data_IF_328251223690
#
_entry.id   IF_328251223690
#
_cell.length_a   1.000
_cell.length_b   1.000
_cell.length_c   1.000
_cell.angle_alpha   90.00
_cell.angle_beta   90.00
_cell.angle_gamma   90.00
#
_symmetry.space_group_name_H-M   'P 1'
#
loop_
_entity.id
_entity.type
_entity.pdbx_description
1 polymer ?
#
# COMPACT_ATOMS: atom_id res chain seq x y z
N UNK A 1 18.18 -19.59 -30.04
CA UNK A 1 18.27 -18.20 -29.30
C UNK A 1 19.67 -17.58 -28.67
N UNK A 2 20.38 -17.24 -29.36
CA UNK A 2 21.88 -16.82 -29.29
C UNK A 2 21.83 -15.99 -27.64
N UNK A 3 22.04 -16.42 -26.83
CA UNK A 3 22.64 -16.12 -25.63
C UNK A 3 23.32 -14.85 -25.75
N UNK A 4 22.68 -13.41 -24.98
CA UNK A 4 22.88 -12.21 -24.67
C UNK A 4 24.70 -12.53 -23.87
N UNK A 5 25.29 -11.66 -24.24
CA UNK A 5 26.71 -11.67 -23.71
C UNK A 5 26.19 -11.07 -21.75
N UNK A 6 27.01 -12.10 -21.17
CA UNK A 6 26.73 -11.87 -19.70
C UNK A 6 27.67 -10.07 -19.48
N UNK A 7 27.41 -9.30 -19.05
CA UNK A 7 27.54 -8.36 -18.52
C UNK A 7 28.12 -8.01 -17.68
N UNK A 8 29.36 -7.11 -17.66
CA UNK A 8 30.22 -6.84 -16.70
C UNK A 8 29.51 -7.18 -15.02
N UNK A 9 29.96 -8.42 -14.09
CA UNK A 9 29.33 -8.14 -12.77
C UNK A 9 29.18 -7.37 -11.83
N UNK A 10 30.32 -5.95 -12.31
CA UNK A 10 30.32 -5.14 -11.53
C UNK A 10 30.12 -3.54 -11.61
N UNK A 11 28.84 -4.29 -13.23
CA UNK A 11 28.03 -2.47 -13.84
C UNK A 11 26.75 -3.42 -13.26
N UNK A 12 26.43 -3.05 -12.06
CA UNK A 12 24.71 -2.71 -11.72
C UNK A 12 24.14 -1.91 -12.95
N UNK A 13 22.79 -2.75 -13.32
CA UNK A 13 21.88 -1.83 -14.80
C UNK A 13 21.20 -0.67 -14.19
N UNK A 14 21.34 -0.78 -12.38
CA UNK A 14 19.76 -0.21 -11.71
C UNK A 14 20.80 1.67 -11.19
N UNK A 15 22.01 1.51 -11.98
CA UNK A 15 22.59 3.08 -12.24
C UNK A 15 22.11 3.72 -13.24
N UNK A 16 21.65 2.53 -14.68
CA UNK A 16 21.31 3.30 -15.45
C UNK A 16 20.01 4.20 -16.03
N UNK A 17 20.01 5.11 -16.53
CA UNK A 17 18.79 6.29 -16.66
C UNK A 17 17.62 5.94 -16.83
N UNK A 18 17.44 4.88 -17.16
CA UNK A 18 15.88 3.95 -17.57
C UNK A 18 15.64 3.74 -16.25
N UNK A 19 15.88 3.05 -15.27
CA UNK A 19 15.83 2.47 -14.21
C UNK A 19 15.47 3.37 -13.48
N UNK A 20 16.70 4.94 -13.15
CA UNK A 20 16.57 5.79 -12.17
C UNK A 20 15.37 6.62 -12.22
N UNK A 21 15.03 6.75 -13.70
CA UNK A 21 13.86 7.43 -14.44
C UNK A 21 12.44 7.08 -13.81
N UNK A 22 12.64 5.56 -13.56
CA UNK A 22 10.94 4.83 -13.46
C UNK A 22 10.92 4.92 -11.52
N UNK A 23 12.31 4.56 -10.99
CA UNK A 23 12.05 4.73 -9.69
C UNK A 23 11.87 6.32 -9.12
N UNK A 24 12.18 7.63 -10.20
CA UNK A 24 12.00 8.67 -9.82
C UNK A 24 10.47 8.77 -10.16
N UNK A 25 10.09 8.37 -11.30
CA UNK A 25 8.17 8.47 -11.22
C UNK A 25 7.95 7.54 -10.70
N UNK A 26 7.60 6.49 -10.32
CA UNK A 26 7.36 5.70 -9.28
C UNK A 26 7.39 6.12 -7.63
N UNK A 27 8.53 6.87 -6.99
CA UNK A 27 8.62 7.76 -5.96
C UNK A 27 8.09 8.95 -5.72
N UNK A 28 7.54 9.67 -6.75
CA UNK A 28 7.08 10.61 -7.01
C UNK A 28 5.22 10.70 -6.97
N UNK A 29 5.08 9.43 -7.80
CA UNK A 29 3.20 9.35 -7.67
C UNK A 29 2.98 8.72 -6.69
N UNK A 30 3.79 7.69 -5.99
CA UNK A 30 3.82 7.11 -4.69
C UNK A 30 3.26 8.40 -3.66
N UNK A 31 4.39 8.77 -3.57
CA UNK A 31 4.38 10.09 -2.72
C UNK A 31 2.51 11.25 -2.96
N UNK A 32 2.71 11.85 -4.36
CA UNK A 32 1.42 12.69 -4.81
C UNK A 32 0.03 11.89 -4.46
N UNK A 33 -0.07 10.49 -4.76
CA UNK A 33 -1.33 9.99 -3.59
C UNK A 33 -1.57 10.03 -2.46
N UNK A 34 -0.40 9.88 -1.60
CA UNK A 34 -0.62 9.76 -0.67
C UNK A 34 -1.00 11.61 0.40
N UNK A 35 0.29 12.40 -0.04
CA UNK A 35 -0.38 13.78 0.07
C UNK A 35 -1.73 14.08 0.12
N UNK A 36 -2.22 13.97 -1.03
CA UNK A 36 -3.72 14.18 -1.49
C UNK A 36 -4.44 13.10 -0.18
N UNK A 37 -4.56 11.56 -0.21
CA UNK A 37 -4.78 10.99 0.31
C UNK A 37 -4.97 11.83 1.49
N UNK A 38 -3.73 11.80 2.85
CA UNK A 38 -3.51 12.05 4.03
C UNK A 38 -3.89 14.00 4.15
N UNK A 39 -4.06 14.66 2.76
CA UNK A 39 -4.51 15.98 3.22
C UNK A 39 -6.32 15.64 3.57
N UNK A 40 -6.77 14.96 2.52
CA UNK A 40 -8.42 14.87 2.61
C UNK A 40 -8.55 14.53 4.20
N UNK A 41 -7.47 13.27 4.35
CA UNK A 41 -8.02 12.25 6.02
C UNK A 41 -8.26 13.63 6.84
N UNK A 42 -6.87 14.64 7.09
CA UNK A 42 -7.14 15.17 8.43
C UNK A 42 -8.17 16.55 7.90
N UNK A 43 -8.30 16.92 6.68
CA UNK A 43 -8.99 17.82 7.06
C UNK A 43 -10.56 17.46 6.92
N UNK A 44 -10.96 16.08 6.71
CA UNK A 44 -12.31 15.78 6.94
C UNK A 44 -12.59 15.10 8.44
N UNK A 45 -11.13 14.91 9.40
CA UNK A 45 -11.19 14.36 10.84
C UNK A 45 -11.53 15.88 11.41
N UNK A 46 -10.70 16.99 11.00
CA UNK A 46 -10.92 18.54 11.57
C UNK A 46 -12.43 19.01 11.36
N UNK A 47 -13.46 18.01 10.85
CA UNK A 47 -14.67 18.51 10.41
C UNK A 47 -14.64 19.85 9.35
N UNK A 48 -13.90 19.94 8.38
CA UNK A 48 -13.94 20.95 7.13
C UNK A 48 -15.20 20.49 6.29
N UNK A 49 -15.44 21.26 5.13
CA UNK A 49 -16.61 21.63 4.74
C UNK A 49 -17.63 21.04 5.96
N UNK A 50 -17.89 21.64 6.62
CA UNK A 50 -19.41 21.75 7.58
C UNK A 50 -19.55 20.43 8.30
N UNK A 51 -18.20 19.49 8.84
CA UNK A 51 -18.60 17.74 8.82
C UNK A 51 -19.34 17.47 7.81
N UNK A 52 -19.31 17.35 6.18
CA UNK A 52 -20.58 16.74 5.60
C UNK A 52 -20.51 15.19 5.43
N UNK A 53 -18.57 14.70 5.56
CA UNK A 53 -19.04 13.47 6.15
C UNK A 53 -19.09 12.47 7.41
N UNK A 54 -19.19 13.90 8.70
CA UNK A 54 -19.86 13.23 10.04
C UNK A 54 -18.17 12.25 10.31
N UNK A 55 -18.32 11.38 11.38
CA UNK A 55 -17.01 10.99 12.15
C UNK A 55 -16.92 9.90 11.57
N UNK A 56 -15.47 9.31 11.36
CA UNK A 56 -15.25 8.13 10.04
C UNK A 56 -15.40 8.64 9.26
N UNK A 57 -15.53 10.10 8.43
CA UNK A 57 -15.15 10.29 6.96
C UNK A 57 -14.30 10.14 6.30
N UNK A 58 -13.36 10.00 7.11
CA UNK A 58 -11.49 9.24 6.11
C UNK A 58 -11.83 7.93 6.51
N UNK A 59 -12.92 6.99 6.23
CA UNK A 59 -13.40 5.92 5.85
C UNK A 59 -13.41 6.39 4.12
N UNK A 60 -14.61 6.80 3.78
CA UNK A 60 -14.93 7.34 2.72
C UNK A 60 -13.73 7.88 1.62
N UNK A 61 -13.26 8.46 2.38
CA UNK A 61 -11.42 8.80 1.66
C UNK A 61 -10.64 7.50 1.10
N UNK A 62 -10.55 6.85 2.28
CA UNK A 62 -10.25 5.37 1.94
C UNK A 62 -11.04 4.64 1.24
N UNK A 63 -12.49 4.45 1.16
CA UNK A 63 -12.81 3.87 -0.31
C UNK A 63 -12.89 4.76 -1.93
N UNK A 64 -13.01 5.63 -1.61
CA UNK A 64 -12.45 6.77 -3.22
C UNK A 64 -10.67 6.26 -3.45
N UNK A 65 -10.21 5.89 -2.28
CA UNK A 65 -9.07 5.79 -2.59
C UNK A 65 -8.88 4.42 -3.76
N UNK A 66 -9.36 3.26 -2.54
CA UNK A 66 -9.08 1.98 -3.11
C UNK A 66 -9.86 1.17 -3.49
N UNK A 67 -11.53 1.94 -4.73
CA UNK A 67 -11.93 0.98 -5.52
C UNK A 67 -11.40 1.03 -6.62
N UNK A 68 -11.02 2.39 -7.02
CA UNK A 68 -10.62 2.25 -8.27
C UNK A 68 -8.87 1.35 -8.72
N UNK A 69 -8.55 0.59 -7.95
CA UNK A 69 -7.52 0.15 -8.03
C UNK A 69 -7.79 -1.27 -7.94
N UNK A 70 -9.54 -1.50 -7.09
CA UNK A 70 -9.82 -3.08 -7.63
C UNK A 70 -10.88 -2.89 -9.18
N UNK A 71 -11.41 -1.97 -9.45
CA UNK A 71 -11.86 -1.90 -11.02
C UNK A 71 -11.18 -1.88 -12.13
N UNK A 72 -9.78 -1.31 -11.74
CA UNK A 72 -9.17 -0.64 -12.97
C UNK A 72 -8.19 -1.33 -13.17
N UNK A 73 -7.11 -2.10 -11.99
CA UNK A 73 -6.51 -2.81 -12.19
C UNK A 73 -5.97 -3.97 -13.54
N UNK A 74 -6.95 -4.49 -13.27
CA UNK A 74 -6.79 -5.79 -14.60
C UNK A 74 -7.06 -5.18 -15.94
N UNK A 75 -7.36 -4.28 -16.31
CA UNK A 75 -7.44 -3.02 -17.50
C UNK A 75 -6.00 -2.46 -17.60
N UNK A 76 -5.80 -2.11 -16.63
CA UNK A 76 -4.14 -1.56 -16.65
C UNK A 76 -3.10 -2.57 -17.24
N UNK A 77 -3.37 -3.66 -16.44
CA UNK A 77 -2.66 -4.82 -16.92
C UNK A 77 -2.90 -4.95 -18.79
N UNK A 78 -3.80 -5.04 -19.29
CA UNK A 78 -4.27 -5.43 -20.56
C UNK A 78 -3.72 -4.40 -21.44
N UNK A 79 -3.91 -2.95 -20.98
CA UNK A 79 -3.05 -1.43 -21.39
C UNK A 79 -1.97 -2.23 -21.79
N UNK A 80 -0.82 -2.39 -20.56
CA UNK A 80 0.13 -2.27 -20.14
C UNK A 80 1.06 -3.48 -21.12
N UNK A 81 0.03 -4.50 -21.10
CA UNK A 81 0.74 -5.30 -22.06
C UNK A 81 0.56 -5.20 -23.96
N UNK A 82 -0.56 -4.44 -24.20
CA UNK A 82 -0.85 -3.90 -25.51
C UNK A 82 0.19 -3.13 -25.94
N UNK A 83 0.18 -1.94 -25.34
CA UNK A 83 1.03 -0.56 -25.91
C UNK A 83 2.37 -0.78 -25.19
N UNK A 84 3.60 0.50 -25.39
CA UNK A 84 4.50 0.45 -24.58
C UNK A 84 4.32 0.89 -23.71
N UNK A 85 4.85 0.14 -22.54
CA UNK A 85 4.86 0.48 -21.07
C UNK A 85 5.36 2.02 -20.75
N UNK A 86 6.12 2.54 -21.62
CA UNK A 86 6.82 4.03 -21.64
C UNK A 86 6.00 4.68 -21.72
N UNK A 87 4.81 4.63 -23.07
CA UNK A 87 3.86 5.67 -23.04
C UNK A 87 3.02 5.48 -22.68
N UNK A 88 2.13 4.39 -21.59
CA UNK A 88 1.21 3.77 -20.82
C UNK A 88 1.58 4.88 -19.68
N UNK A 89 2.95 4.78 -19.13
CA UNK A 89 2.93 5.52 -18.07
C UNK A 89 3.41 7.48 -18.51
N UNK A 90 3.69 7.68 -19.44
CA UNK A 90 3.79 9.11 -20.13
C UNK A 90 2.41 9.71 -20.31
N UNK A 91 1.59 8.71 -20.68
CA UNK A 91 -0.31 9.55 -20.75
C UNK A 91 -0.41 9.37 -18.77
N UNK A 92 -0.36 8.42 -17.97
CA UNK A 92 -0.62 8.47 -16.74
C UNK A 92 0.15 9.64 -15.98
N UNK A 93 1.10 9.95 -16.66
CA UNK A 93 2.19 11.36 -16.13
C UNK A 93 1.30 12.49 -16.28
N UNK A 94 1.15 12.81 -17.57
CA UNK A 94 0.54 14.03 -18.57
C UNK A 94 -0.73 13.99 -17.63
N UNK A 95 -1.59 13.07 -17.35
CA UNK A 95 -2.93 13.00 -16.77
C UNK A 95 -2.59 13.45 -15.32
N UNK A 96 -1.97 13.23 -14.42
CA UNK A 96 -1.73 13.89 -13.23
C UNK A 96 -1.48 14.88 -13.04
N UNK A 97 -0.58 15.64 -14.04
CA UNK A 97 -1.11 17.23 -13.91
C UNK A 97 -2.61 18.15 -13.94
N UNK A 98 -3.39 17.71 -14.64
CA UNK A 98 -4.63 18.16 -14.89
C UNK A 98 -5.44 17.78 -13.38
N UNK A 99 -5.13 16.52 -12.70
CA UNK A 99 -5.95 16.16 -11.92
C UNK A 99 -5.28 17.14 -10.45
N UNK A 100 -3.84 16.95 -10.79
CA UNK A 100 -3.52 18.16 -9.64
C UNK A 100 -3.84 19.43 -9.76
N UNK A 101 -4.69 20.10 -10.98
CA UNK A 101 -5.17 21.73 -11.02
C UNK A 101 -6.57 21.28 -10.73
N UNK A 102 -7.39 20.45 -10.52
CA UNK A 102 -8.65 19.68 -10.38
C UNK A 102 -8.18 19.92 -8.31
N UNK A 103 -7.53 19.21 -7.83
CA UNK A 103 -7.22 19.31 -6.28
C UNK A 103 -7.02 20.61 -5.92
N UNK A 104 -6.30 20.99 -6.57
CA UNK A 104 -6.12 22.62 -6.23
C UNK A 104 -7.13 23.66 -6.54
N UNK A 105 -8.39 23.62 -7.51
CA UNK A 105 -9.45 24.23 -7.45
C UNK A 105 -10.41 23.93 -6.55
N UNK A 106 -10.19 22.34 -6.16
CA UNK A 106 -11.22 22.19 -5.22
C UNK A 106 -10.63 22.63 -3.40
N UNK A 107 -9.68 22.58 -3.25
CA UNK A 107 -9.09 23.02 -1.86
C UNK A 107 -9.47 24.43 -1.87
N UNK A 108 -8.54 25.54 -3.28
CA UNK A 108 -8.97 26.89 -3.59
C UNK A 108 -10.14 27.05 -2.96
N UNK A 109 -11.56 26.70 -3.34
CA UNK A 109 -13.12 26.48 -3.36
C UNK A 109 -13.90 26.39 -2.10
N UNK A 110 -12.77 25.78 -1.60
CA UNK A 110 -13.03 24.71 -0.09
C UNK A 110 -14.22 23.59 -0.39
N UNK A 111 -14.11 23.34 -1.89
CA UNK A 111 -15.26 22.18 -2.35
C UNK A 111 -14.89 20.78 -1.81
N UNK A 112 -15.22 19.88 -1.05
CA UNK A 112 -15.03 18.69 -0.82
C UNK A 112 -15.48 18.00 -2.26
N UNK A 113 -16.60 17.50 -2.93
CA UNK A 113 -16.57 16.80 -4.25
C UNK A 113 -15.83 17.47 -5.35
N UNK A 114 -15.32 18.10 -5.14
CA UNK A 114 -14.11 18.49 -6.02
C UNK A 114 -13.15 17.92 -6.19
N UNK A 115 -12.10 18.14 -4.63
CA UNK A 115 -11.42 17.14 -3.64
C UNK A 115 -11.59 16.04 -3.91
N UNK A 116 -12.73 15.47 -3.88
CA UNK A 116 -13.01 14.03 -3.81
C UNK A 116 -12.93 13.14 -5.31
N UNK A 117 -13.30 14.02 -5.94
CA UNK A 117 -13.39 13.60 -7.69
C UNK A 117 -11.84 13.83 -8.12
N UNK A 118 -11.15 14.88 -7.37
CA UNK A 118 -9.41 14.81 -7.99
C UNK A 118 -8.69 13.38 -7.06
N UNK A 119 -9.05 13.11 -5.96
CA UNK A 119 -8.54 11.72 -5.26
C UNK A 119 -8.89 10.35 -6.32
N UNK A 120 -10.13 10.29 -6.52
CA UNK A 120 -10.60 9.33 -7.59
C UNK A 120 -9.97 9.19 -8.72
N UNK A 121 -9.91 10.38 -9.74
CA UNK A 121 -9.38 10.50 -10.49
C UNK A 121 -7.61 10.48 -11.07
N UNK A 122 -6.68 10.38 -9.73
CA UNK A 122 -5.46 10.49 -9.47
C UNK A 122 -5.36 9.08 -8.71
N UNK A 123 -6.13 8.30 -8.26
CA UNK A 123 -5.83 6.63 -7.84
C UNK A 123 -6.66 6.29 -9.16
N UNK A 124 -7.43 6.23 -9.93
CA UNK A 124 -7.99 6.14 -11.12
C UNK A 124 -6.39 5.73 -12.31
N UNK A 125 -5.51 7.00 -12.69
CA UNK A 125 -4.68 7.00 -12.88
C UNK A 125 -3.57 6.22 -12.72
N UNK A 126 -3.36 5.99 -11.38
CA UNK A 126 -2.52 5.43 -10.55
C UNK A 126 -2.49 3.69 -10.46
N UNK A 127 -3.91 3.15 -10.74
CA UNK A 127 -4.13 2.34 -11.64
C UNK A 127 -3.45 0.86 -12.71
N UNK A 128 -3.52 2.00 -13.73
CA UNK A 128 -2.94 2.11 -14.97
C UNK A 128 -1.30 1.88 -14.65
N UNK A 129 -0.94 2.55 -13.83
CA UNK A 129 0.40 2.66 -13.54
C UNK A 129 1.24 1.67 -13.25
N UNK A 130 0.69 0.67 -12.06
CA UNK A 130 1.09 -0.09 -11.04
C UNK A 130 1.40 -1.07 -12.27
N UNK A 131 0.61 -1.95 -12.99
CA UNK A 131 1.23 -2.80 -14.07
C UNK A 131 2.13 -2.39 -15.35
N UNK A 132 2.04 -1.28 -15.90
CA UNK A 132 2.93 -0.85 -16.51
C UNK A 132 4.70 -0.89 -15.94
N UNK A 133 4.61 -0.14 -14.41
CA UNK A 133 5.32 -0.51 -13.65
C UNK A 133 6.22 -1.71 -13.17
N UNK A 134 5.82 -2.59 -12.77
CA UNK A 134 6.50 -4.54 -13.07
C UNK A 134 6.45 -4.32 -14.47
N UNK A 135 6.09 -4.05 -15.58
CA UNK A 135 6.28 -4.69 -16.94
C UNK A 135 7.30 -4.50 -17.42
N UNK A 136 7.77 -2.77 -17.10
CA UNK A 136 9.31 -2.15 -17.65
C UNK A 136 9.90 -2.92 -16.91
N UNK A 137 10.17 -3.58 -15.77
CA UNK A 137 11.63 -3.60 -14.85
C UNK A 137 12.21 -4.34 -15.81
N UNK A 138 11.49 -5.58 -16.10
CA UNK A 138 13.00 -7.09 -16.87
C UNK A 138 12.94 -6.13 -18.42
N UNK A 139 12.59 -4.90 -18.91
CA UNK A 139 13.31 -4.16 -20.43
C UNK A 139 13.95 -3.38 -20.15
N UNK A 140 14.29 -2.90 -18.30
CA UNK A 140 15.48 -1.80 -18.01
C UNK A 140 16.45 -2.56 -17.42
N UNK A 141 16.27 -3.43 -16.58
CA UNK A 141 17.89 -4.17 -15.97
C UNK A 141 17.61 -5.65 -16.64
N UNK A 142 18.89 -5.91 -16.11
CA UNK A 142 19.67 -7.80 -16.51
C UNK A 142 18.54 -8.45 -15.55
N UNK A 143 18.51 -9.79 -16.02
CA UNK A 143 17.77 -11.11 -15.32
C UNK A 143 18.28 -11.03 -13.79
N UNK A 144 19.54 -11.08 -13.70
CA UNK A 144 20.43 -10.80 -12.95
C UNK A 144 19.96 -9.84 -11.56
N UNK A 145 19.62 -8.77 -11.78
CA UNK A 145 18.99 -7.72 -11.04
C UNK A 145 17.75 -7.49 -11.05
N UNK A 146 16.88 -8.73 -11.44
CA UNK A 146 15.51 -8.04 -11.16
C UNK A 146 15.41 -8.14 -9.73
N UNK A 147 15.84 -9.30 -9.04
CA UNK A 147 15.46 -9.12 -7.70
C UNK A 147 15.58 -7.70 -6.55
N UNK A 148 16.85 -7.52 -7.03
CA UNK A 148 17.70 -6.08 -6.47
C UNK A 148 16.61 -4.78 -6.93
N UNK A 149 16.05 -4.47 -8.27
CA UNK A 149 15.28 -3.55 -9.22
C UNK A 149 13.87 -3.68 -7.77
N UNK A 150 13.28 -4.94 -8.18
CA UNK A 150 11.98 -4.95 -7.35
C UNK A 150 12.04 -4.58 -5.76
N UNK A 151 13.09 -5.21 -5.68
CA UNK A 151 13.60 -4.56 -3.91
C UNK A 151 13.19 -3.27 -4.04
N UNK A 152 14.17 -2.31 -4.50
CA UNK A 152 14.69 -0.93 -4.67
C UNK A 152 13.35 -0.38 -4.98
N UNK A 153 12.50 -0.40 -5.95
CA UNK A 153 11.10 -0.29 -6.66
C UNK A 153 10.36 -0.06 -4.97
N UNK A 154 10.08 -1.65 -4.21
CA UNK A 154 9.08 -1.60 -3.40
C UNK A 154 10.08 -0.34 -2.19
N UNK A 155 11.19 -0.62 -1.94
CA UNK A 155 11.67 0.30 -0.68
C UNK A 155 11.42 2.02 -0.98
N UNK A 156 11.61 2.29 -2.13
CA UNK A 156 11.49 3.89 -3.05
C UNK A 156 9.82 3.97 -2.33
N UNK A 157 9.11 2.95 -3.07
CA UNK A 157 7.58 3.11 -2.57
C UNK A 157 7.27 3.35 -1.23
N UNK A 158 8.05 2.66 -0.52
CA UNK A 158 7.42 2.74 0.83
C UNK A 158 7.72 3.94 1.63
N UNK A 159 9.42 4.49 1.32
CA UNK A 159 10.15 5.75 1.70
C UNK A 159 8.97 6.61 0.98
N UNK A 160 8.21 7.10 -0.24
CA UNK A 160 7.29 7.60 -0.79
C UNK A 160 5.97 7.93 -0.08
N UNK A 161 5.69 6.63 0.80
CA UNK A 161 4.30 7.22 1.12
C UNK A 161 4.74 7.68 2.64
N UNK A 162 5.89 7.48 3.20
CA UNK A 162 5.77 7.96 4.50
C UNK A 162 6.57 9.50 4.12
N UNK A 163 7.47 10.41 3.65
CA UNK A 163 7.55 11.09 2.94
C UNK A 163 5.97 11.98 2.59
N UNK A 164 5.13 11.19 1.36
CA UNK A 164 3.91 11.59 1.11
C UNK A 164 3.08 12.57 2.69
N UNK A 165 3.38 11.64 3.38
CA UNK A 165 2.13 11.01 4.63
C UNK A 165 2.67 12.41 5.45
N UNK A 166 3.88 12.34 5.60
CA UNK A 166 4.42 13.74 6.38
C UNK A 166 3.96 15.45 5.62
N UNK A 167 4.63 15.09 4.22
CA UNK A 167 4.24 16.26 3.51
C UNK A 167 2.73 16.24 3.79
N UNK A 168 1.93 16.13 3.18
CA UNK A 168 0.27 15.88 3.48
C UNK A 168 -0.30 16.68 5.18
N UNK A 169 0.67 16.31 6.23
CA UNK A 169 0.45 16.73 7.23
C UNK A 169 0.98 17.91 7.58
N UNK A 170 2.26 17.97 7.11
CA UNK A 170 2.57 19.69 7.01
C UNK A 170 1.73 21.22 6.11
N UNK A 171 1.32 20.25 4.68
CA UNK A 171 0.52 20.93 3.94
C UNK A 171 -0.73 21.13 4.50
N UNK A 172 -1.69 20.27 5.12
CA UNK A 172 -3.08 20.68 5.84
C UNK A 172 -2.61 21.31 7.11
N UNK A 173 -1.44 21.72 8.22
CA UNK A 173 -1.60 22.45 8.93
C UNK A 173 -0.98 23.74 8.40
N UNK A 174 -0.66 24.04 6.92
CA UNK A 174 -0.61 25.34 6.54
C UNK A 174 -1.43 25.62 5.56
N UNK A 175 -2.17 24.72 5.96
CA UNK A 175 -3.86 25.13 4.67
C UNK A 175 -4.96 25.58 5.51
N UNK A 176 -4.90 24.91 6.37
CA UNK A 176 -5.67 25.20 7.57
C UNK A 176 -5.36 25.21 9.13
N UNK A 177 -4.76 26.31 9.25
CA UNK A 177 -3.59 26.31 10.61
C UNK A 177 -5.11 26.18 11.96
N UNK A 178 -4.23 25.28 13.01
CA UNK A 178 -5.01 25.82 14.23
C UNK A 178 -4.63 26.68 15.08
N UNK A 179 -3.62 27.60 14.89
CA UNK A 179 -3.59 28.91 15.28
C UNK A 179 -3.65 29.39 14.61
N UNK A 180 -4.98 30.39 15.59
CA UNK A 180 -5.69 31.93 14.76
C UNK A 180 -4.62 33.24 14.47
N UNK A 181 -3.27 33.17 14.89
CA UNK A 181 -2.43 33.73 14.33
C UNK A 181 -1.47 33.73 13.32
N UNK A 182 -2.00 32.63 12.47
CA UNK A 182 -1.22 31.86 11.12
C UNK A 182 -2.67 32.74 10.25
N UNK A 183 -2.04 32.93 8.74
CA UNK A 183 -2.80 32.99 7.74
C UNK A 183 -3.17 31.78 7.03
N UNK A 184 -3.84 31.21 6.27
CA UNK A 184 -4.71 30.01 5.74
C UNK A 184 -3.83 29.96 4.29
N UNK A 185 -2.63 28.95 4.20
CA UNK A 185 -2.43 29.32 2.79
C UNK A 185 -3.31 28.60 1.62
N UNK A 186 -4.34 28.98 0.93
CA UNK A 186 -5.30 28.12 0.35
C UNK A 186 -4.90 27.35 -0.68
N UNK A 187 -4.10 27.82 -1.49
CA UNK A 187 -3.39 27.65 -2.92
C UNK A 187 -2.16 26.53 -2.94
N UNK A 188 -1.74 26.50 -1.42
CA UNK A 188 -0.92 25.44 -0.91
C UNK A 188 -0.51 23.94 -1.20
N UNK A 189 -2.16 23.31 -1.06
CA UNK A 189 -2.58 22.04 -1.45
C UNK A 189 -2.50 21.78 -2.82
N UNK A 190 -2.90 22.68 -3.43
CA UNK A 190 -2.58 22.37 -5.39
C UNK A 190 -1.25 22.33 -5.44
N UNK A 191 -0.38 23.70 -4.87
CA UNK A 191 0.90 23.75 -5.85
C UNK A 191 1.94 22.55 -5.42
N UNK A 192 1.82 22.03 -4.28
CA UNK A 192 2.69 20.81 -3.75
C UNK A 192 2.58 19.69 -4.85
N UNK A 193 1.23 19.54 -4.75
CA UNK A 193 0.53 18.51 -5.76
C UNK A 193 1.26 18.91 -7.35
N UNK A 194 1.27 19.75 -8.01
CA UNK A 194 1.38 20.47 -9.28
C UNK A 194 3.17 20.00 -9.41
N UNK A 195 3.59 20.64 -8.16
CA UNK A 195 5.25 20.26 -8.46
C UNK A 195 5.58 19.35 -8.47
N UNK A 196 4.74 18.27 -7.44
CA UNK A 196 5.21 16.79 -7.43
C UNK A 196 4.49 15.82 -8.91
N UNK A 197 3.49 16.65 -9.33
CA UNK A 197 3.17 16.23 -10.78
C UNK A 197 3.86 16.15 -11.63
N UNK A 198 4.28 17.97 -11.99
CA UNK A 198 5.02 17.87 -12.97
C UNK A 198 6.46 17.23 -12.82
N UNK A 199 7.41 17.22 -11.56
CA UNK A 199 8.62 16.56 -11.49
C UNK A 199 8.40 15.18 -11.61
N UNK A 200 7.09 14.39 -11.45
CA UNK A 200 7.04 13.36 -12.37
C UNK A 200 7.05 12.73 -13.69
N UNK A 201 6.24 13.49 -14.19
CA UNK A 201 6.46 13.67 -15.56
C UNK A 201 7.65 14.14 -16.27
N UNK A 202 8.58 15.03 -15.58
CA UNK A 202 9.37 14.82 -16.61
C UNK A 202 10.30 13.83 -15.99
N UNK A 203 10.65 13.17 -15.17
CA UNK A 203 11.10 11.96 -14.69
C UNK A 203 10.67 10.80 -16.06
N UNK A 204 9.20 10.73 -16.33
CA UNK A 204 8.83 9.88 -17.26
C UNK A 204 9.52 10.29 -18.47
N UNK A 205 9.12 11.52 -18.93
CA UNK A 205 9.80 11.75 -20.00
C UNK A 205 11.54 11.53 -20.62
N UNK A 206 12.41 11.21 -19.60
CA UNK A 206 13.64 11.02 -19.44
C UNK A 206 13.93 9.35 -19.50
N UNK A 207 12.62 8.72 -19.21
CA UNK A 207 12.61 6.88 -20.05
C UNK A 207 12.70 6.32 -21.21
N UNK A 208 13.51 5.77 -21.25
CA UNK A 208 13.96 5.04 -22.94
C UNK A 208 12.32 4.96 -23.76
N UNK A 209 13.14 4.56 -24.86
CA UNK A 209 11.90 4.45 -25.83
C UNK A 209 12.15 2.98 -25.42
N UNK A 210 10.65 2.39 -24.86
CA UNK A 210 10.58 0.39 -24.86
C UNK A 210 9.54 -0.11 -26.39
N UNK A 211 9.94 -0.89 -26.73
CA UNK A 211 9.19 -1.73 -27.49
C UNK A 211 7.57 -1.56 -26.98
N UNK A 212 6.45 -1.84 -28.29
CA UNK A 212 5.00 -1.61 -27.76
C UNK A 212 4.92 -3.61 -27.43
N UNK A 213 3.86 -3.72 -26.34
CA UNK A 213 3.55 -5.35 -26.65
C UNK A 213 2.56 -5.42 -27.49
N UNK A 214 2.03 -6.59 -27.43
CA UNK A 214 1.24 -7.37 -28.49
C UNK A 214 -0.37 -6.60 -28.80
N UNK A 215 -0.41 -5.67 -29.45
CA UNK A 215 -1.29 -5.00 -30.32
C UNK A 215 -2.31 -5.95 -30.77
N UNK A 216 -2.57 -6.78 -31.03
CA UNK A 216 -3.41 -7.61 -31.63
C UNK A 216 -4.02 -8.74 -30.50
N UNK A 217 -3.66 -8.87 -29.50
CA UNK A 217 -4.49 -8.85 -27.86
C UNK A 217 -5.91 -8.29 -28.00
N UNK A 218 -6.98 -9.48 -27.80
CA UNK A 218 -8.03 -8.76 -27.62
C UNK A 218 -8.16 -8.51 -26.28
N UNK A 219 -9.02 -7.18 -26.16
CA UNK A 219 -9.13 -6.72 -24.93
C UNK A 219 -10.06 -7.65 -24.24
N UNK A 220 -10.36 -7.67 -23.00
CA UNK A 220 -11.34 -8.34 -22.32
C UNK A 220 -11.89 -7.26 -21.57
N UNK A 221 -13.25 -7.03 -21.47
CA UNK A 221 -14.07 -5.96 -20.62
C UNK A 221 -14.61 -6.15 -19.90
N UNK A 222 -14.17 -7.60 -19.29
CA UNK A 222 -14.49 -7.93 -17.64
C UNK A 222 -13.44 -7.96 -17.08
N UNK A 223 -13.79 -6.58 -15.89
CA UNK A 223 -12.43 -6.56 -15.42
C UNK A 223 -11.98 -7.33 -13.87
N UNK A 224 -13.10 -8.93 -13.85
CA UNK A 224 -13.14 -9.73 -12.44
C UNK A 224 -12.54 -10.72 -13.49
N UNK A 225 -12.74 -10.73 -14.64
CA UNK A 225 -12.64 -12.56 -15.22
C UNK A 225 -11.57 -13.07 -14.60
N UNK A 226 -10.57 -12.21 -15.05
CA UNK A 226 -8.89 -12.82 -14.39
C UNK A 226 -8.79 -13.79 -13.17
N UNK A 227 -9.18 -12.34 -12.44
CA UNK A 227 -9.77 -12.84 -10.86
C UNK A 227 -10.02 -13.96 -10.41
N UNK A 228 -11.51 -13.83 -10.91
CA UNK A 228 -12.45 -15.29 -10.54
C UNK A 228 -11.87 -16.59 -10.84
N UNK A 229 -11.29 -15.97 -11.76
CA UNK A 229 -10.63 -17.55 -12.54
C UNK A 229 -9.58 -17.97 -11.22
N UNK A 230 -8.75 -16.54 -11.46
CA UNK A 230 -7.57 -17.16 -10.26
C UNK A 230 -7.72 -17.70 -9.01
N UNK A 231 -9.17 -17.06 -8.22
CA UNK A 231 -9.43 -17.64 -7.03
C UNK A 231 -10.00 -18.98 -7.23
N UNK A 232 -11.41 -19.05 -8.34
CA UNK A 232 -11.49 -20.16 -8.02
C UNK A 232 -10.64 -21.31 -8.63
N UNK A 233 -9.59 -21.54 -9.17
CA UNK A 233 -8.25 -22.18 -9.10
C UNK A 233 -6.94 -22.26 -7.71
N UNK A 234 -7.38 -21.08 -7.15
CA UNK A 234 -6.66 -21.19 -6.36
C UNK A 234 -7.49 -22.00 -4.98
N UNK A 235 -8.72 -21.79 -4.62
CA UNK A 235 -9.88 -22.27 -3.95
C UNK A 235 -9.56 -23.96 -4.09
N UNK A 236 -9.54 -24.63 -4.88
CA UNK A 236 -8.89 -26.47 -4.97
C UNK A 236 -7.52 -26.74 -4.09
N UNK A 237 -6.79 -25.71 -3.39
CA UNK A 237 -5.68 -25.87 -3.37
C UNK A 237 -5.62 -24.65 -2.06
N UNK A 238 -4.74 -25.28 -0.79
CA UNK A 238 -4.41 -24.66 0.43
C UNK A 238 -4.06 -22.73 0.17
N UNK A 239 -3.35 -22.89 -0.99
CA UNK A 239 -2.73 -21.15 -1.91
C UNK A 239 -4.28 -19.86 -1.18
N UNK A 240 -5.47 -20.54 -1.49
CA UNK A 240 -6.63 -19.36 -1.40
C UNK A 240 -6.50 -18.94 0.15
N UNK A 241 -6.17 -20.46 1.11
CA UNK A 241 -6.12 -19.89 2.57
C UNK A 241 -5.19 -18.68 3.09
N UNK A 242 -3.78 -19.50 2.29
CA UNK A 242 -2.65 -17.98 2.60
C UNK A 242 -2.66 -16.92 1.89
N UNK A 243 -3.25 -16.97 0.50
CA UNK A 243 -3.98 -15.40 0.48
C UNK A 243 -4.79 -15.19 1.16
N UNK A 244 -5.84 -15.45 1.97
CA UNK A 244 -6.62 -15.20 2.71
C UNK A 244 -6.20 -14.75 4.44
N UNK A 245 -5.32 -15.89 4.42
CA UNK A 245 -4.31 -14.84 5.62
C UNK A 245 -4.08 -13.29 5.41
N UNK A 246 -2.62 -13.47 4.76
CA UNK A 246 -2.69 -12.58 3.61
C UNK A 246 -3.23 -10.91 3.17
N UNK A 247 -4.15 -11.36 3.08
CA UNK A 247 -4.86 -9.98 2.65
C UNK A 247 -5.73 -9.55 3.75
N UNK A 248 -6.18 -10.77 4.91
CA UNK A 248 -6.85 -10.20 6.11
C UNK A 248 -6.02 -9.22 7.13
N UNK A 249 -4.56 -9.64 7.08
CA UNK A 249 -3.42 -8.41 7.55
C UNK A 249 -4.48 -6.91 6.78
N UNK A 250 -3.93 -7.00 5.38
CA UNK A 250 -4.47 -5.63 4.72
C UNK A 250 -5.61 -4.57 5.30
N UNK A 251 -6.74 -6.02 6.07
CA UNK A 251 -7.99 -5.17 6.69
C UNK A 251 -7.72 -4.32 7.86
N UNK A 252 -6.55 -5.12 8.66
CA UNK A 252 -6.33 -4.56 10.07
C UNK A 252 -5.36 -3.81 9.84
N UNK A 253 -4.64 -3.40 8.67
CA UNK A 253 -3.55 -2.33 8.65
C UNK A 253 -4.45 -1.61 8.12
N UNK A 254 -5.02 -1.56 7.10
CA UNK A 254 -6.20 -0.08 6.52
C UNK A 254 -7.02 0.60 8.27
N UNK A 255 -7.37 -0.39 8.68
CA UNK A 255 -8.22 -0.13 9.86
C UNK A 255 -7.28 0.58 11.04
N UNK A 256 -6.12 0.25 11.08
CA UNK A 256 -4.93 0.78 11.78
C UNK A 256 -4.23 2.29 11.39
N UNK A 257 -4.32 2.38 9.74
CA UNK A 257 -4.13 3.53 8.98
C UNK A 257 -4.77 4.65 8.98
N UNK A 258 -6.41 4.26 9.41
CA UNK A 258 -7.36 5.39 9.41
C UNK A 258 -7.60 5.82 11.06
N UNK A 259 -7.04 4.57 12.03
CA UNK A 259 -7.21 5.59 13.43
C UNK A 259 -5.72 6.65 13.69
N UNK A 260 -4.91 6.40 13.37
CA UNK A 260 -3.32 6.62 13.16
C UNK A 260 -3.98 8.50 13.18
N UNK A 261 -4.31 9.08 11.86
CA UNK A 261 -4.39 10.53 12.25
C UNK A 261 -5.38 10.89 12.98
N UNK A 262 -5.98 9.88 13.58
CA UNK A 262 -6.78 10.61 15.11
C UNK A 262 -6.33 11.16 16.28
N UNK A 263 -5.35 10.65 16.50
CA UNK A 263 -4.64 11.12 17.61
C UNK A 263 -3.89 12.40 17.39
N UNK A 264 -4.55 13.38 16.12
CA UNK A 264 -4.91 14.81 16.68
C UNK A 264 -5.28 14.81 17.39
N UNK A 265 -7.19 14.39 17.82
CA UNK A 265 -7.89 14.41 18.55
C UNK A 265 -7.33 14.12 19.97
N UNK A 266 -6.59 12.63 19.73
CA UNK A 266 -6.73 12.41 20.97
C UNK A 266 -5.36 12.24 21.86
N UNK A 267 -4.12 13.14 21.32
CA UNK A 267 -3.19 13.57 22.19
C UNK A 267 -3.14 15.30 22.35
N UNK A 268 -4.21 16.09 21.23
CA UNK A 268 -4.21 17.61 21.32
C UNK A 268 -2.75 18.10 20.59
N UNK A 269 -2.53 17.09 19.10
CA UNK A 269 -1.30 17.74 18.51
C UNK A 269 -1.57 18.09 16.79
N UNK A 270 -0.60 18.61 16.46
CA UNK A 270 -0.68 19.03 15.36
C UNK A 270 -0.80 17.68 14.09
N UNK A 271 -1.29 18.43 13.31
CA UNK A 271 -1.44 16.94 11.96
C UNK A 271 -0.21 16.62 11.11
N UNK A 272 0.78 17.25 11.84
CA UNK A 272 2.62 17.13 10.98
C UNK A 272 2.94 15.98 12.47
N UNK A 273 2.68 16.37 13.16
CA UNK A 273 3.03 15.97 14.61
C UNK A 273 2.42 14.32 14.70
N UNK A 274 0.56 14.28 14.39
CA UNK A 274 0.38 12.90 13.95
C UNK A 274 0.90 11.93 12.73
N UNK A 275 1.10 12.71 11.57
CA UNK A 275 2.20 11.79 10.56
C UNK A 275 3.49 11.35 11.20
N UNK A 276 3.94 11.74 12.16
CA UNK A 276 5.06 10.98 13.07
C UNK A 276 4.55 9.59 13.12
N UNK A 277 3.30 9.37 13.69
CA UNK A 277 3.34 8.13 14.67
C UNK A 277 2.70 7.18 12.85
N UNK A 278 2.80 7.84 11.73
CA UNK A 278 2.56 6.96 10.69
C UNK A 278 3.54 6.32 10.34
N UNK A 279 4.64 7.29 9.99
CA UNK A 279 5.82 7.38 10.07
C UNK A 279 6.56 6.36 10.54
N UNK A 280 6.66 6.35 11.95
CA UNK A 280 7.40 5.85 12.81
C UNK A 280 6.39 4.10 12.43
N UNK A 281 5.57 3.79 12.23
CA UNK A 281 4.60 2.51 11.73
C UNK A 281 5.11 1.96 10.58
N UNK A 282 5.52 3.02 9.69
CA UNK A 282 6.23 2.45 8.06
C UNK A 282 7.90 2.09 8.42
N UNK A 283 8.52 2.70 9.06
CA UNK A 283 9.73 2.57 9.65
C UNK A 283 9.94 1.27 10.20
N UNK A 284 8.83 1.18 11.30
CA UNK A 284 8.33 0.05 12.26
C UNK A 284 8.30 -1.34 11.20
N UNK A 285 7.47 -1.54 10.28
CA UNK A 285 6.87 -2.12 9.29
C UNK A 285 8.33 -2.63 8.57
N UNK A 286 9.23 -1.98 8.24
CA UNK A 286 10.50 -1.80 7.39
C UNK A 286 11.42 -3.01 7.87
N UNK A 287 11.46 -2.09 9.50
CA UNK A 287 12.56 -3.23 10.24
C UNK A 287 11.97 -4.64 10.81
N UNK A 288 10.76 -4.32 10.95
CA UNK A 288 10.29 -5.88 11.37
C UNK A 288 10.22 -7.09 10.51
N UNK A 289 10.10 -6.38 9.07
CA UNK A 289 10.07 -7.24 7.31
C UNK A 289 11.57 -8.16 7.41
N UNK A 290 12.78 -6.42 7.39
CA UNK A 290 14.29 -7.21 7.49
C UNK A 290 14.70 -8.23 9.00
N UNK A 291 14.09 -8.13 9.89
CA UNK A 291 14.28 -8.90 10.85
C UNK A 291 14.22 -10.47 10.70
N UNK A 292 12.48 -10.41 10.59
CA UNK A 292 12.03 -11.36 10.04
C UNK A 292 12.30 -12.00 9.02
N UNK A 293 12.79 -11.68 7.85
CA UNK A 293 14.12 -12.17 6.28
C UNK A 293 14.80 -12.78 6.92
N UNK A 294 15.87 -11.74 7.75
CA UNK A 294 16.94 -12.51 8.71
C UNK A 294 16.68 -13.81 9.12
N UNK A 295 15.66 -13.94 10.04
CA UNK A 295 15.69 -15.29 11.06
C UNK A 295 15.40 -16.15 10.37
N UNK A 296 14.38 -15.84 8.87
CA UNK A 296 14.01 -16.53 7.44
C UNK A 296 14.91 -16.97 7.41
N UNK A 297 16.01 -16.84 7.00
CA UNK A 297 17.55 -17.14 6.22
C UNK A 297 17.04 -17.38 5.16
N UNK A 298 17.31 -18.61 4.39
CA UNK A 298 17.00 -19.44 3.34
C UNK A 298 15.78 -19.98 2.83
N UNK A 299 15.46 -20.32 4.20
CA UNK A 299 14.14 -21.17 4.35
C UNK A 299 12.49 -20.15 4.74
N UNK A 300 11.42 -20.58 3.97
CA UNK A 300 10.13 -19.92 4.66
C UNK A 300 10.31 -20.24 6.04
N UNK A 301 10.02 -19.55 7.32
CA UNK A 301 9.62 -19.77 8.36
C UNK A 301 8.35 -19.68 8.88
N UNK A 302 7.70 -20.25 8.70
CA UNK A 302 6.14 -19.96 8.89
C UNK A 302 5.74 -19.86 10.53
N UNK A 303 6.56 -20.25 11.21
CA UNK A 303 6.44 -19.95 12.91
C UNK A 303 5.85 -18.31 13.19
N UNK A 304 7.15 -17.67 12.27
CA UNK A 304 7.17 -16.31 12.55
C UNK A 304 5.60 -15.59 12.77
N UNK A 305 4.56 -16.23 11.83
CA UNK A 305 3.11 -15.82 11.48
C UNK A 305 2.18 -15.68 12.86
N UNK A 306 2.60 -16.80 13.74
CA UNK A 306 1.93 -16.58 15.41
C UNK A 306 2.55 -15.40 16.09
N UNK A 307 4.01 -15.32 15.52
CA UNK A 307 4.85 -14.59 16.50
C UNK A 307 3.68 -13.10 16.31
N UNK A 308 4.19 -13.03 15.05
CA UNK A 308 3.56 -11.63 14.84
C UNK A 308 1.90 -11.25 14.78
N UNK A 309 1.48 -12.25 15.46
CA UNK A 309 -0.31 -12.24 15.12
C UNK A 309 -0.30 -11.66 17.16
N UNK A 310 0.35 -13.02 17.82
CA UNK A 310 0.57 -12.34 19.25
C UNK A 310 0.86 -10.95 19.40
N UNK A 311 1.98 -10.72 19.17
CA UNK A 311 2.67 -9.30 18.86
C UNK A 311 1.77 -8.28 18.44
N UNK A 312 1.08 -8.40 17.26
CA UNK A 312 -0.04 -7.37 17.29
C UNK A 312 -1.24 -7.15 17.99
N UNK A 313 -2.10 -8.61 18.34
CA UNK A 313 -2.69 -8.30 19.29
C UNK A 313 -2.59 -7.61 20.48
N UNK A 314 -0.87 -8.08 21.32
CA UNK A 314 -0.54 -7.49 22.23
C UNK A 314 -0.34 -5.39 22.36
N UNK A 315 0.79 -5.24 21.29
CA UNK A 315 0.50 -3.82 21.20
C UNK A 315 -1.18 -3.13 20.73
N UNK A 316 -2.00 -3.78 19.81
CA UNK A 316 -3.11 -3.47 19.88
C UNK A 316 -3.95 -2.73 20.94
N UNK A 317 -3.83 -4.35 21.92
CA UNK A 317 -4.51 -3.92 23.12
C UNK A 317 -4.06 -2.73 23.92
N UNK A 318 -1.90 -2.78 23.87
CA UNK A 318 -1.58 -1.04 24.60
C UNK A 318 -2.18 -0.09 23.86
N UNK A 319 -1.97 0.09 22.48
CA UNK A 319 -2.80 1.44 22.03
C UNK A 319 -4.13 1.41 22.11
N UNK A 320 -5.38 0.36 22.63
CA UNK A 320 -6.31 0.75 22.84
C UNK A 320 -6.40 1.14 24.02
N UNK A 321 -5.72 1.07 25.39
CA UNK A 321 -6.43 1.09 26.78
C UNK A 321 -5.54 1.52 27.53
N UNK A 322 -3.98 1.76 27.12
CA UNK A 322 -3.02 2.67 27.87
C UNK A 322 -3.13 4.08 27.25
N UNK A 323 -3.81 5.11 28.52
CA UNK A 323 -3.29 6.53 28.32
C UNK A 323 -1.75 6.94 27.53
N UNK A 324 -2.35 7.53 26.74
CA UNK A 324 -1.01 8.22 25.82
C UNK A 324 -0.44 9.25 26.16
N UNK A 325 1.21 9.26 26.41
CA UNK A 325 1.32 10.36 26.96
C UNK A 325 2.08 11.29 26.28
N UNK A 326 2.53 12.42 26.40
CA UNK A 326 3.61 13.10 25.68
C UNK A 326 4.48 13.31 26.33
N UNK A 327 6.62 12.99 26.74
CA UNK A 327 7.21 14.04 27.33
C UNK A 327 6.92 15.51 26.82
N UNK A 328 8.01 16.04 27.78
CA UNK A 328 8.24 17.80 27.41
C UNK A 328 9.22 17.89 26.74
N UNK A 329 9.23 17.73 25.34
CA UNK A 329 9.90 17.84 24.48
C UNK A 329 9.19 18.81 23.07
N UNK A 330 10.18 19.08 22.25
CA UNK A 330 9.98 19.97 21.35
C UNK A 330 8.64 19.31 19.77
N UNK A 331 8.15 19.53 19.44
CA UNK A 331 6.75 19.21 18.61
C UNK A 331 6.90 17.80 18.30
N UNK A 332 7.82 17.76 17.11
CA UNK A 332 8.13 16.26 16.48
C UNK A 332 8.60 15.16 17.26
N UNK A 333 9.48 15.56 18.15
CA UNK A 333 10.34 14.48 19.01
C UNK A 333 9.50 14.19 20.16
N UNK A 334 8.77 14.67 20.74
CA UNK A 334 7.60 14.71 21.83
C UNK A 334 6.71 13.30 21.13
N UNK A 335 6.29 13.39 20.47
CA UNK A 335 5.11 12.59 19.66
C UNK A 335 6.71 11.36 19.40
N UNK A 336 7.68 11.26 18.79
CA UNK A 336 8.54 10.06 17.89
C UNK A 336 8.84 9.39 19.79
N UNK A 337 8.93 10.00 20.89
CA UNK A 337 9.52 9.85 22.48
C UNK A 337 7.90 9.37 23.19
N UNK A 338 6.89 9.54 22.54
CA UNK A 338 5.46 9.13 23.52
C UNK A 338 5.61 7.61 23.71
N UNK A 339 4.92 7.19 24.53
CA UNK A 339 4.45 5.44 24.66
C UNK A 339 3.89 5.52 23.73
N UNK A 340 3.09 6.00 22.81
CA UNK A 340 1.78 5.47 22.07
C UNK A 340 3.08 5.44 20.20
N UNK A 341 3.80 6.44 20.33
CA UNK A 341 5.20 5.93 19.64
C UNK A 341 5.90 4.44 19.35
N UNK A 342 6.30 4.64 20.69
CA UNK A 342 6.94 3.12 21.27
C UNK A 342 5.64 2.16 21.06
N UNK A 343 4.67 2.08 21.40
CA UNK A 343 3.10 0.85 20.88
C UNK A 343 2.70 0.42 19.14
N UNK A 344 3.09 1.76 18.53
CA UNK A 344 2.78 1.78 17.23
C UNK A 344 4.32 1.05 16.92
N UNK A 345 5.45 1.55 17.16
CA UNK A 345 6.69 1.12 16.56
C UNK A 345 6.67 -0.72 16.75
N UNK A 346 6.03 -1.26 17.99
CA UNK A 346 5.71 -2.53 18.30
C UNK A 346 4.85 -3.43 17.20
N UNK A 347 3.66 -2.81 17.34
CA UNK A 347 2.86 -3.17 16.34
C UNK A 347 3.50 -3.33 14.66
N UNK A 348 4.36 -1.93 14.59
CA UNK A 348 4.65 -2.26 12.94
C UNK A 348 6.03 -3.26 12.95
N UNK A 349 6.60 -3.66 14.08
CA UNK A 349 7.67 -4.08 13.78
C UNK A 349 6.87 -5.67 13.85
N UNK A 350 5.62 -5.93 14.77
CA UNK A 350 5.17 -7.64 14.54
C UNK A 350 4.50 -7.87 13.18
N UNK A 351 4.04 -7.03 12.80
CA UNK A 351 3.26 -6.55 11.62
C UNK A 351 4.34 -7.75 10.21
N UNK A 352 5.57 -6.87 10.30
CA UNK A 352 6.57 -7.47 9.54
C UNK A 352 6.81 -8.91 9.89
N UNK A 353 6.46 -9.88 11.05
CA UNK A 353 6.83 -10.84 11.20
C UNK A 353 5.61 -11.60 10.63
N UNK A 354 4.56 -11.33 10.70
CA UNK A 354 3.21 -12.10 10.10
C UNK A 354 3.46 -11.72 8.36
N UNK A 355 3.81 -10.84 7.92
CA UNK A 355 3.12 -10.87 6.86
C UNK A 355 4.57 -11.15 5.93
N UNK A 356 5.57 -11.52 6.00
CA UNK A 356 6.76 -11.62 5.18
C UNK A 356 6.57 -12.97 4.89
N UNK A 357 6.66 -14.16 6.05
CA UNK A 357 6.23 -15.31 5.64
C UNK A 357 5.21 -15.62 4.22
N UNK A 358 3.70 -15.02 5.09
CA UNK A 358 2.60 -15.20 4.13
C UNK A 358 3.17 -14.90 2.72
N UNK A 359 3.72 -13.58 2.58
CA UNK A 359 3.98 -13.19 1.28
C UNK A 359 5.10 -14.06 0.87
N UNK A 360 5.80 -14.71 1.11
CA UNK A 360 7.45 -15.62 0.73
C UNK A 360 6.29 -17.00 0.40
N UNK A 361 5.26 -17.56 1.20
CA UNK A 361 4.64 -18.71 0.91
C UNK A 361 3.46 -18.28 -0.59
N UNK A 362 3.20 -16.92 -0.94
CA UNK A 362 2.15 -16.77 -1.77
C UNK A 362 3.15 -16.35 -3.09
N UNK A 363 4.14 -16.37 -2.79
CA UNK A 363 5.52 -16.82 -4.19
C UNK A 363 5.86 -17.76 -4.60
N UNK A 364 5.90 -18.69 -3.47
CA UNK A 364 6.06 -19.65 -3.59
C UNK A 364 5.30 -20.80 -3.84
N UNK A 365 4.14 -20.68 -3.74
CA UNK A 365 2.69 -21.52 -3.81
C UNK A 365 2.76 -20.62 -5.58
N UNK A 366 2.59 -19.72 -6.13
CA UNK A 366 2.21 -19.05 -7.53
C UNK A 366 3.00 -20.26 -8.47
N UNK A 367 2.37 -20.41 -9.33
CA UNK A 367 3.06 -21.03 -10.87
C UNK A 367 3.95 -20.49 -11.57
N UNK A 368 4.95 -20.96 -11.65
CA UNK A 368 6.61 -20.09 -12.39
C UNK A 368 6.02 -19.15 -13.94
N UNK A 369 4.69 -20.03 -14.40
CA UNK A 369 4.26 -19.17 -15.82
C UNK A 369 3.16 -18.41 -15.27
N UNK A 370 2.51 -18.74 -14.43
CA UNK A 370 1.43 -17.89 -13.98
C UNK A 370 1.40 -17.15 -12.66
N UNK A 371 2.73 -16.41 -12.24
CA UNK A 371 3.10 -15.70 -11.18
C UNK A 371 2.55 -14.62 -11.04
N UNK A 372 2.56 -13.81 -12.33
CA UNK A 372 2.17 -12.38 -12.64
C UNK A 372 0.02 -12.60 -11.95
N UNK A 373 -0.18 -13.00 -12.90
CA UNK A 373 -1.95 -13.85 -12.89
C UNK A 373 -2.03 -13.85 -11.04
N UNK A 374 -1.61 -14.28 -10.70
CA UNK A 374 -2.08 -14.69 -9.34
C UNK A 374 -1.54 -14.13 -8.15
N UNK A 375 -0.10 -13.45 -8.44
CA UNK A 375 -0.10 -11.92 -7.54
C UNK A 375 -0.55 -10.60 -7.41
N UNK A 376 -1.68 -10.63 -9.09
CA UNK A 376 -2.27 -9.85 -9.42
C UNK A 376 -3.37 -9.41 -8.81
N UNK A 377 -3.85 -10.71 -8.80
CA UNK A 377 -4.81 -11.39 -7.79
C UNK A 377 -5.29 -11.35 -6.35
N UNK A 378 -4.20 -11.37 -6.04
CA UNK A 378 -3.60 -11.07 -4.76
C UNK A 378 -3.76 -9.22 -4.11
N UNK A 379 -3.01 -8.92 -4.79
CA UNK A 379 -3.18 -7.38 -4.83
C UNK A 379 -4.41 -6.75 -4.98
N UNK A 380 -5.46 -7.07 -5.84
CA UNK A 380 -6.95 -6.49 -6.16
C UNK A 380 -7.54 -7.33 -4.41
N UNK A 381 -6.90 -8.38 -4.34
CA UNK A 381 -7.75 -9.01 -3.01
C UNK A 381 -7.35 -7.97 -1.87
N UNK A 382 -5.99 -7.56 -1.53
CA UNK A 382 -5.37 -6.76 -0.55
C UNK A 382 -6.10 -5.36 -0.84
N UNK A 383 -6.39 -3.93 -1.94
CA UNK A 383 -7.20 -3.14 -1.79
C UNK A 383 -9.01 -3.49 -1.24
N UNK A 384 -9.36 -5.05 -2.09
CA UNK A 384 -10.60 -5.27 -1.64
C UNK A 384 -10.69 -5.22 0.19
N UNK A 385 -9.63 -6.13 1.28
CA UNK A 385 -9.58 -5.29 2.22
C UNK A 385 -9.68 -4.48 2.40
N UNK A 386 -9.15 -3.09 2.10
CA UNK A 386 -8.51 -1.96 2.54
C UNK A 386 -9.87 -1.52 2.42
N UNK A 387 -10.48 -1.68 0.93
CA UNK A 387 -12.26 -0.97 1.25
C UNK A 387 -13.17 -1.65 2.55
N UNK A 388 -13.09 -3.10 2.56
CA UNK A 388 -13.79 -3.45 3.85
C UNK A 388 -13.29 -2.66 4.86
N UNK A 389 -11.68 -2.77 5.15
CA UNK A 389 -11.62 -1.70 6.00
C UNK A 389 -12.14 0.00 6.67
N UNK A 390 -12.05 0.34 5.50
CA UNK A 390 -12.88 2.02 5.54
C UNK A 390 -14.44 1.77 5.69
N UNK A 391 -15.24 0.87 4.74
CA UNK A 391 -16.24 0.75 5.20
C UNK A 391 -16.73 0.21 6.61
N UNK A 392 -15.61 -0.54 7.14
CA UNK A 392 -15.82 -1.06 8.85
C UNK A 392 -15.54 0.28 9.36
N UNK A 393 -14.66 0.96 9.49
CA UNK A 393 -13.99 2.06 9.93
C UNK A 393 -14.99 3.20 9.89
N UNK A 394 -15.69 3.52 8.72
CA UNK A 394 -16.73 4.43 8.84
C UNK A 394 -18.15 4.30 9.61
N UNK A 395 -18.41 2.76 9.40
CA UNK A 395 -19.49 2.50 10.09
C UNK A 395 -19.49 2.02 11.89
N UNK A 396 -18.26 1.92 12.28
CA UNK A 396 -17.54 2.29 13.83
C UNK A 396 -17.53 3.05 14.46
N UNK A 397 -16.92 3.89 13.98
CA UNK A 397 -16.19 5.21 14.29
C UNK A 397 -16.98 6.28 15.14
N UNK A 398 -18.42 6.62 14.78
CA UNK A 398 -19.23 7.12 15.90
C UNK A 398 -19.57 6.50 16.94
N UNK A 399 -19.60 4.62 17.24
CA UNK A 399 -19.50 4.16 18.23
C UNK A 399 -19.01 4.44 19.52
N UNK A 400 -17.57 4.73 18.75
CA UNK A 400 -16.33 5.58 20.38
C UNK A 400 -16.30 6.97 20.83
N UNK A 401 -16.91 7.73 19.99
CA UNK A 401 -17.19 8.84 20.20
C UNK A 401 -15.43 10.01 20.54
N UNK A 402 -15.11 10.45 22.06
CA UNK A 402 -14.35 11.00 21.91
C UNK A 402 -12.94 10.15 22.14
N UNK A 403 -12.87 8.89 21.84
CA UNK A 403 -12.03 7.75 22.23
C UNK A 403 -11.77 7.01 21.03
N UNK A 404 -11.09 7.11 19.57
CA UNK A 404 -11.04 6.21 18.34
C UNK A 404 -9.81 5.91 18.59
N UNK A 405 -9.34 5.67 19.38
CA UNK A 405 -8.21 4.67 19.70
C UNK A 405 -8.72 3.73 20.15
N UNK A 406 -9.76 3.15 20.69
CA UNK A 406 -10.07 2.32 21.31
C UNK A 406 -10.71 1.18 19.97
N UNK A 407 -10.39 1.92 18.81
CA UNK A 407 -10.95 0.67 17.66
C UNK A 407 -9.80 0.07 17.72
N UNK A 408 -8.82 0.38 18.24
CA UNK A 408 -7.39 -1.22 18.19
C UNK A 408 -7.67 -2.28 18.99
N UNK A 409 -8.87 -2.13 19.97
CA UNK A 409 -9.14 -3.27 20.57
C UNK A 409 -10.43 -4.27 19.77
N UNK A 410 -10.83 -3.38 18.68
CA UNK A 410 -11.72 -4.17 17.50
C UNK A 410 -10.92 -5.07 16.87
N UNK A 411 -9.44 -4.42 16.67
CA UNK A 411 -8.35 -4.78 16.00
C UNK A 411 -7.11 -5.94 16.35
N UNK A 412 -7.57 -5.78 17.69
CA UNK A 412 -7.10 -6.72 18.77
C UNK A 412 -7.38 -7.67 18.70
N UNK A 413 -9.07 -7.97 18.48
CA UNK A 413 -10.08 -9.08 19.16
C UNK A 413 -10.32 -9.79 16.92
N UNK A 414 -10.22 -8.82 16.60
CA UNK A 414 -10.12 -9.30 14.87
C UNK A 414 -8.84 -10.38 14.65
N UNK A 415 -8.02 -9.66 15.02
CA UNK A 415 -6.25 -10.41 15.10
C UNK A 415 -6.69 -11.26 15.30
N UNK A 416 -6.73 -11.57 16.58
CA UNK A 416 -6.86 -13.20 17.86
C UNK A 416 -7.55 -14.30 17.24
N UNK A 417 -9.03 -13.81 16.63
CA UNK A 417 -9.88 -14.64 16.06
C UNK A 417 -9.36 -15.34 14.71
N UNK A 418 -9.10 -13.93 14.03
CA UNK A 418 -8.47 -14.69 12.16
C UNK A 418 -6.76 -15.10 12.76
N UNK A 419 -6.37 -15.29 13.60
CA UNK A 419 -5.24 -15.89 14.25
C UNK A 419 -5.39 -17.48 14.66
N UNK A 420 -6.59 -17.64 15.01
CA UNK A 420 -6.73 -18.88 15.93
C UNK A 420 -7.20 -19.15 14.84
N UNK A 421 -8.29 -18.83 14.10
CA UNK A 421 -9.11 -19.34 12.76
C UNK A 421 -8.27 -19.75 11.70
N UNK A 422 -7.12 -19.14 11.37
CA UNK A 422 -6.13 -19.51 10.40
C UNK A 422 -4.77 -20.67 11.08
N UNK A 423 -5.04 -20.83 11.91
CA UNK A 423 -3.94 -21.53 12.83
C UNK A 423 -4.58 -22.77 13.18
N UNK A 424 -5.84 -22.60 13.64
CA UNK A 424 -6.87 -23.96 13.32
C UNK A 424 -6.26 -25.08 12.15
N UNK A 425 -7.31 -24.42 10.91
CA UNK A 425 -7.14 -24.55 9.49
C UNK A 425 -6.33 -25.04 8.92
N UNK A 426 -4.68 -24.17 9.19
CA UNK A 426 -3.36 -24.58 8.49
C UNK A 426 -2.67 -25.87 9.47
N UNK A 427 -2.71 -26.45 11.19
CA UNK A 427 -2.75 -27.00 11.60
C UNK A 427 -2.40 -28.66 11.34
N UNK A 428 -3.41 -28.96 10.33
CA UNK A 428 -3.75 -30.45 9.87
C UNK A 428 -2.82 -30.00 8.30
N UNK A 429 -2.26 -29.14 8.14
CA UNK A 429 -1.36 -29.19 7.01
C UNK A 429 -0.10 -29.31 6.69
N UNK A 430 0.36 -29.30 7.76
CA UNK A 430 2.14 -29.32 7.59
C UNK A 430 3.09 -28.07 7.76
N UNK A 431 2.40 -26.91 7.16
CA UNK A 431 2.83 -25.80 6.59
C UNK A 431 3.16 -25.24 7.91
N UNK A 432 2.65 -25.12 8.98
CA UNK A 432 2.98 -24.34 9.79
C UNK A 432 4.28 -24.84 11.12
N UNK A 433 4.33 -26.33 10.66
CA UNK A 433 5.38 -27.21 11.90
C UNK A 433 6.32 -27.44 10.80
N UNK A 434 7.55 -27.02 10.25
CA UNK A 434 8.63 -27.39 9.58
C UNK A 434 9.17 -28.91 9.24
N UNK A 435 8.13 -29.70 9.08
CA UNK A 435 8.13 -31.31 8.82
C UNK A 435 9.34 -31.15 7.24
N UNK A 436 10.09 -31.32 7.59
CA UNK A 436 11.17 -31.92 6.35
C UNK A 436 10.83 -32.44 5.21
N UNK A 437 10.85 -31.76 4.12
CA UNK A 437 10.35 -32.40 2.97
C UNK A 437 9.86 -33.69 2.51
N UNK A 438 8.90 -34.07 2.34
CA UNK A 438 8.39 -34.79 1.32
C UNK A 438 6.86 -34.48 0.91
N UNK A 439 6.30 -34.35 -0.27
CA UNK A 439 5.48 -34.37 -0.70
C UNK A 439 4.57 -32.90 -0.89
N UNK A 440 5.26 -31.89 -1.86
CA UNK A 440 4.70 -30.71 -2.29
C UNK A 440 3.94 -31.63 -3.65
N UNK A 441 2.69 -32.63 -3.51
CA UNK A 441 2.15 -33.24 -4.01
C UNK A 441 1.89 -32.45 -5.73
N UNK A 442 2.92 -32.13 -6.40
CA UNK A 442 2.45 -31.16 -7.88
C UNK A 442 1.37 -31.34 -8.56
N UNK A 443 0.09 -30.38 -8.51
CA UNK A 443 -0.84 -29.92 -9.25
C UNK A 443 -0.86 -30.94 -10.37
N UNK A 444 -1.89 -32.22 -10.20
CA UNK A 444 -2.27 -32.90 -11.23
C UNK A 444 -1.68 -32.28 -12.83
N UNK A 445 -0.88 -33.06 -13.42
CA UNK A 445 -0.77 -32.35 -14.57
C UNK A 445 -2.01 -32.22 -15.65
N UNK A 446 -2.56 -31.57 -16.49
CA UNK A 446 -3.46 -31.57 -17.13
C UNK A 446 -3.47 -32.39 -18.15
N UNK A 447 -3.88 -33.68 -18.09
CA UNK A 447 -4.14 -34.70 -19.48
C UNK A 447 -3.79 -34.00 -20.54
N UNK A 448 -3.10 -33.94 -21.93
CA UNK A 448 -2.97 -33.65 -22.67
C UNK A 448 -3.96 -34.79 -23.55
N UNK A 449 -5.45 -34.13 -23.63
CA UNK A 449 -5.66 -34.84 -24.50
C UNK A 449 -5.46 -34.77 -25.89
N UNK A 450 -4.71 -35.99 -26.63
CA UNK A 450 -5.02 -35.67 -27.72
C UNK A 450 -6.31 -36.06 -28.70
N UNK A 451 -6.96 -35.59 -29.68
CA UNK A 451 -7.03 -35.80 -30.76
C UNK A 451 -7.18 -34.53 -31.70
#
# INVERSE_FOLDING_TARGET
>A
MPLKPQGDPLKSNLIKRGFLSLLAAQFLGAMNDNVLKMLLTFMVIDGAWAGMLGDGGQGIVGICFTIPFILLSGYGGQIADRYSKREVTLWVKIAEVPIALIAMVGFYLGNLWITLLALVALTCQSSFFGPAKYGMIPELVDDTDLSRANGTINMMTNVAVIVGTLLGGVVADRYSPQDASLTPIQWLPGAALLVIAISGLISAVFMPRLEPGDRSMKFDWNPFATYLGSIQEMAQSRFLMVMMAWGYFYLLAGLALLILPEYTVVLGIDRTEASVLLGVMGVAIGVGCAVAGLISGHQINPKLVPIGAAGLVFFFLLLAFVTPTLPDQGPMVRVALSNTAGFVFGAGFFAGFYIIPLQSLLQKLSPDNERGRFLGTANALSFTFLTIASLMYWAIRPLFGDQPQRIFAVCAAMMAAGAAFFLWRLRGTGILIGSKSTDVESAPAVAESAE
#
